data_IF_882440386140
#
_entry.id   IF_882440386140
#
_cell.length_a   1.000
_cell.length_b   1.000
_cell.length_c   1.000
_cell.angle_alpha   90.00
_cell.angle_beta   90.00
_cell.angle_gamma   90.00
#
_symmetry.space_group_name_H-M   'P 1'
#
loop_
_entity.id
_entity.type
_entity.pdbx_description
1 polymer ?
#
# COMPACT_ATOMS: atom_id res chain seq x y z
N UNK A 1 -2.24 11.48 52.57
CA UNK A 1 -2.31 10.18 50.82
C UNK A 1 -2.21 9.27 51.37
N UNK A 2 -2.62 8.23 51.33
CA UNK A 2 -2.98 7.43 49.91
C UNK A 2 -4.67 6.23 49.69
N UNK A 3 -5.44 6.99 48.91
CA UNK A 3 -5.93 5.99 48.13
C UNK A 3 -6.50 6.45 47.15
N UNK A 4 -6.51 7.88 46.86
CA UNK A 4 -6.71 8.21 45.40
C UNK A 4 -6.00 8.03 44.41
N UNK A 5 -4.05 7.86 44.88
CA UNK A 5 -3.05 7.76 44.15
C UNK A 5 -3.06 6.28 43.84
N UNK A 6 -3.45 5.26 44.98
CA UNK A 6 -3.69 3.90 44.55
C UNK A 6 -4.62 3.51 43.54
N UNK A 7 -5.96 3.61 43.65
CA UNK A 7 -6.94 4.19 42.62
C UNK A 7 -6.32 4.36 41.00
N UNK A 8 -5.48 5.62 40.97
CA UNK A 8 -5.43 5.84 39.60
C UNK A 8 -4.25 4.96 39.75
N UNK A 9 -3.65 4.28 39.99
CA UNK A 9 -2.62 3.27 39.28
C UNK A 9 -3.28 2.19 39.26
N UNK A 10 -4.60 1.58 39.77
CA UNK A 10 -5.59 0.40 39.94
C UNK A 10 -5.79 0.68 38.44
N UNK A 11 -6.33 1.59 37.68
CA UNK A 11 -7.11 1.91 36.34
C UNK A 11 -5.54 1.58 35.66
N UNK A 12 -5.30 0.17 34.95
CA UNK A 12 -4.46 -0.59 34.14
C UNK A 12 -3.72 0.64 33.22
N UNK A 13 -2.72 0.96 33.26
CA UNK A 13 -1.89 1.44 31.85
C UNK A 13 -1.27 0.06 31.33
N UNK A 14 -1.77 -0.17 30.47
CA UNK A 14 -1.34 -1.61 29.51
C UNK A 14 -0.34 -0.82 28.98
N UNK A 15 0.46 -0.52 28.40
CA UNK A 15 1.85 -0.45 27.19
C UNK A 15 2.63 -1.48 27.34
N UNK A 16 2.73 -2.18 25.86
CA UNK A 16 3.56 -3.00 25.75
C UNK A 16 3.70 -2.68 23.82
N UNK A 17 5.03 -3.02 23.79
CA UNK A 17 5.76 -2.84 22.47
C UNK A 17 5.74 -5.08 22.01
N UNK A 18 5.24 -4.72 20.86
CA UNK A 18 5.64 -5.97 20.22
C UNK A 18 6.30 -6.45 18.88
N UNK A 19 7.24 -7.37 18.92
CA UNK A 19 7.90 -7.38 17.38
C UNK A 19 7.58 -9.19 17.42
N UNK A 20 7.20 -9.13 15.59
CA UNK A 20 6.65 -10.49 15.39
C UNK A 20 7.14 -10.94 14.54
N UNK A 21 8.31 -12.06 14.75
CA UNK A 21 8.60 -12.57 12.90
C UNK A 21 8.24 -14.07 12.93
N UNK A 22 7.43 -13.98 11.68
CA UNK A 22 6.72 -15.72 11.37
C UNK A 22 7.45 -15.85 9.60
N UNK A 23 7.49 -16.86 10.02
CA UNK A 23 7.81 -17.56 8.66
C UNK A 23 7.45 -18.94 8.77
N UNK A 24 5.95 -18.89 8.09
CA UNK A 24 5.20 -20.12 7.33
C UNK A 24 5.42 -20.95 6.70
N UNK A 25 5.45 -21.91 6.84
CA UNK A 25 5.66 -22.84 5.31
C UNK A 25 4.35 -24.35 5.21
N UNK A 26 3.75 -24.24 4.40
CA UNK A 26 2.65 -25.29 3.72
C UNK A 26 2.56 -25.52 2.91
N UNK A 27 2.60 -26.99 2.84
CA UNK A 27 2.51 -28.03 1.60
C UNK A 27 1.20 -28.39 1.70
N UNK A 28 0.37 -28.77 0.57
CA UNK A 28 -0.41 -29.27 -0.21
C UNK A 28 -0.49 -30.14 -1.07
N UNK A 29 -1.40 -30.92 -0.93
CA UNK A 29 -0.88 -32.07 -2.48
C UNK A 29 -2.28 -32.78 -2.38
N UNK A 30 -3.09 -33.17 -3.72
CA UNK A 30 -3.68 -34.15 -4.22
C UNK A 30 -3.35 -35.06 -5.46
N UNK A 31 -3.39 -36.11 -5.01
CA UNK A 31 -3.02 -36.92 -6.66
C UNK A 31 -3.97 -38.08 -6.42
N UNK A 32 -4.91 -38.10 -7.16
CA UNK A 32 -5.92 -39.04 -8.12
C UNK A 32 -5.14 -39.99 -8.82
N UNK A 33 -4.83 -41.14 -8.84
CA UNK A 33 -3.59 -42.14 -9.66
C UNK A 33 -4.54 -43.69 -10.11
N UNK A 34 -4.61 -43.58 -11.21
CA UNK A 34 -4.78 -45.59 -11.60
C UNK A 34 -3.57 -46.28 -12.03
N UNK A 35 -3.79 -46.93 -11.27
CA UNK A 35 -2.24 -48.37 -11.26
C UNK A 35 -2.46 -49.91 -11.42
N UNK A 36 -1.71 -49.66 -12.39
CA UNK A 36 -1.68 -51.13 -12.72
C UNK A 36 -1.71 -52.26 -11.48
N UNK A 37 -1.85 -53.69 -11.66
CA UNK A 37 -1.03 -54.35 -10.22
C UNK A 37 0.44 -54.53 -9.96
N UNK A 38 1.39 -54.52 -11.42
CA UNK A 38 2.42 -54.48 -11.46
C UNK A 38 3.21 -53.59 -10.81
N UNK A 39 2.53 -52.41 -10.52
CA UNK A 39 3.12 -50.79 -9.77
C UNK A 39 2.42 -50.77 -8.62
N UNK A 40 1.33 -51.43 -8.07
CA UNK A 40 0.88 -51.03 -6.87
C UNK A 40 1.49 -50.79 -6.00
N UNK A 41 2.68 -51.84 -5.77
CA UNK A 41 3.33 -51.69 -4.67
C UNK A 41 4.44 -50.34 -4.27
N UNK A 42 4.92 -50.41 -5.03
CA UNK A 42 5.64 -49.01 -5.54
C UNK A 42 4.50 -47.39 -5.15
N UNK A 43 3.64 -47.31 -6.00
CA UNK A 43 3.03 -46.18 -5.86
C UNK A 43 2.35 -46.60 -4.59
N UNK A 44 2.15 -47.75 -3.81
CA UNK A 44 1.56 -47.65 -2.89
C UNK A 44 2.49 -47.22 -1.63
N UNK A 45 3.49 -48.01 -1.54
CA UNK A 45 4.92 -47.23 -0.51
C UNK A 45 5.45 -45.69 -0.92
N UNK A 46 5.07 -44.79 -2.04
CA UNK A 46 5.32 -43.40 -2.34
C UNK A 46 4.39 -42.65 -1.34
N UNK A 47 3.14 -43.39 -1.66
CA UNK A 47 1.91 -42.37 -0.90
C UNK A 47 2.09 -42.63 -0.12
N UNK A 48 2.03 -43.61 0.80
CA UNK A 48 1.96 -43.67 2.89
C UNK A 48 3.01 -42.63 2.59
N UNK A 49 4.19 -42.68 2.33
CA UNK A 49 5.56 -42.04 2.59
C UNK A 49 5.04 -40.13 2.28
N UNK A 50 4.12 -39.77 1.53
CA UNK A 50 3.62 -38.52 1.37
C UNK A 50 4.54 -38.09 0.23
N UNK A 51 4.90 -38.77 -0.71
CA UNK A 51 5.96 -38.90 -1.81
C UNK A 51 5.33 -38.73 -2.74
N UNK A 52 3.90 -37.80 -3.16
CA UNK A 52 3.44 -37.66 -4.23
C UNK A 52 3.94 -37.89 -5.70
N UNK A 53 5.24 -36.72 -5.56
CA UNK A 53 6.33 -35.64 -6.60
C UNK A 53 7.03 -36.60 -7.50
N UNK A 54 7.11 -38.33 -6.25
CA UNK A 54 7.80 -39.26 -7.02
C UNK A 54 7.41 -40.14 -7.54
N UNK A 55 5.85 -40.08 -7.08
CA UNK A 55 4.75 -41.03 -8.05
C UNK A 55 4.70 -40.84 -9.26
N UNK A 56 4.10 -39.31 -9.77
CA UNK A 56 4.79 -38.44 -11.20
C UNK A 56 5.53 -38.41 -11.41
N UNK A 57 6.70 -38.62 -11.11
CA UNK A 57 7.90 -39.25 -11.46
C UNK A 57 8.20 -40.53 -12.01
N UNK A 58 7.46 -41.47 -11.25
CA UNK A 58 7.42 -43.00 -11.65
C UNK A 58 5.98 -42.98 -13.35
N UNK A 59 5.17 -42.50 -12.86
CA UNK A 59 4.48 -42.72 -13.82
C UNK A 59 4.67 -41.91 -15.13
N UNK A 60 5.79 -40.79 -15.39
CA UNK A 60 6.37 -40.23 -16.44
C UNK A 60 7.29 -41.60 -16.92
N UNK A 61 7.57 -42.61 -16.50
CA UNK A 61 8.46 -43.85 -16.81
C UNK A 61 7.51 -44.92 -16.74
N UNK A 62 6.46 -44.92 -16.62
CA UNK A 62 5.76 -46.22 -16.69
C UNK A 62 3.92 -46.37 -17.14
N UNK A 63 3.92 -46.47 -18.53
CA UNK A 63 2.13 -46.80 -19.15
C UNK A 63 1.51 -47.03 -18.08
N UNK A 64 1.95 -47.80 -16.98
CA UNK A 64 1.04 -48.69 -16.03
C UNK A 64 0.89 -47.78 -15.11
N UNK A 65 0.96 -46.33 -14.86
CA UNK A 65 0.64 -45.78 -13.80
C UNK A 65 0.20 -44.49 -14.70
N UNK A 66 -1.76 -44.27 -14.62
CA UNK A 66 -2.34 -43.23 -15.43
C UNK A 66 -2.71 -41.92 -14.31
N UNK A 67 -2.24 -40.78 -14.32
CA UNK A 67 -2.67 -39.60 -13.34
C UNK A 67 -3.74 -38.80 -13.58
N UNK A 68 -5.07 -39.01 -13.06
CA UNK A 68 -6.39 -38.74 -13.30
C UNK A 68 -6.68 -37.30 -13.29
N UNK A 69 -6.13 -36.63 -11.45
CA UNK A 69 -6.04 -35.57 -11.10
C UNK A 69 -4.79 -35.61 -10.34
N UNK A 70 -4.40 -34.39 -10.45
CA UNK A 70 -3.09 -33.73 -9.70
C UNK A 70 -3.20 -32.07 -8.74
N UNK A 71 -2.66 -32.08 -8.00
CA UNK A 71 -2.65 -30.46 -7.21
C UNK A 71 -1.39 -30.72 -6.45
N UNK A 72 -0.15 -30.31 -6.48
CA UNK A 72 0.49 -29.58 -5.54
C UNK A 72 0.93 -28.36 -5.33
N UNK A 73 0.56 -28.06 -4.05
CA UNK A 73 1.63 -26.44 -4.06
C UNK A 73 1.93 -26.26 -2.76
N UNK A 74 3.20 -25.31 -2.38
CA UNK A 74 3.92 -24.76 -1.29
C UNK A 74 3.63 -23.45 -1.15
N UNK A 75 3.47 -23.19 0.00
CA UNK A 75 3.62 -21.81 0.28
C UNK A 75 3.95 -21.55 1.56
N UNK A 76 4.73 -19.98 1.18
CA UNK A 76 6.00 -19.62 2.59
C UNK A 76 5.49 -18.38 2.54
N UNK A 77 5.29 -18.12 3.52
CA UNK A 77 4.65 -16.81 4.22
C UNK A 77 5.81 -16.38 5.14
N UNK A 78 6.28 -15.19 5.04
CA UNK A 78 7.20 -14.18 5.72
C UNK A 78 6.71 -13.57 6.36
N UNK A 79 6.13 -13.11 7.27
CA UNK A 79 5.80 -11.86 7.98
C UNK A 79 6.79 -11.24 9.31
N UNK A 80 6.30 -9.74 8.96
CA UNK A 80 7.73 -9.11 10.15
C UNK A 80 6.10 -7.91 10.73
N UNK A 81 6.30 -7.70 12.24
CA UNK A 81 5.21 -6.58 12.67
C UNK A 81 5.83 -6.15 13.84
N UNK A 82 5.60 -4.56 13.67
CA UNK A 82 6.36 -4.02 14.80
C UNK A 82 5.29 -3.11 15.15
N UNK A 83 4.79 -3.42 16.80
CA UNK A 83 3.92 -1.94 17.08
C UNK A 83 3.56 -1.69 18.55
N UNK A 84 2.98 -0.75 18.85
CA UNK A 84 2.74 -0.71 20.63
C UNK A 84 1.06 -0.65 20.25
N UNK A 85 0.81 -0.90 21.64
CA UNK A 85 -0.64 -1.11 22.22
C UNK A 85 -0.50 0.22 24.47
N UNK A 86 -1.72 0.92 23.97
CA UNK A 86 -1.55 1.66 25.27
C UNK A 86 -2.86 1.41 25.35
N UNK A 87 -3.18 0.85 26.84
CA UNK A 87 -4.58 0.96 27.09
C UNK A 87 -4.61 1.71 28.06
N UNK A 88 -6.10 2.66 28.61
CA UNK A 88 -5.93 3.26 30.00
C UNK A 88 -8.08 3.34 30.04
N UNK A 89 -8.46 2.22 31.01
CA UNK A 89 -9.72 2.40 30.86
C UNK A 89 -10.74 1.59 30.00
N UNK A 90 -11.28 2.58 29.80
CA UNK A 90 -12.15 2.48 28.59
C UNK A 90 -11.47 2.80 27.14
N UNK A 91 -9.93 3.55 27.38
CA UNK A 91 -9.42 4.01 26.01
C UNK A 91 -8.44 3.56 25.81
N UNK A 92 -8.03 2.71 23.84
CA UNK A 92 -7.38 2.35 23.86
C UNK A 92 -6.73 3.28 22.81
N UNK A 93 -5.55 2.89 22.32
CA UNK A 93 -4.74 2.96 21.36
C UNK A 93 -3.60 2.30 20.76
N UNK A 94 -3.52 1.34 19.74
CA UNK A 94 -2.62 0.83 19.31
C UNK A 94 -2.12 1.08 17.80
N UNK A 95 -1.00 0.99 17.22
CA UNK A 95 -0.08 0.55 15.97
C UNK A 95 0.44 -0.99 16.02
N UNK A 96 0.50 -0.52 14.55
CA UNK A 96 1.36 -1.96 13.82
C UNK A 96 1.53 -1.70 12.38
N UNK A 97 2.90 -1.47 12.06
CA UNK A 97 3.54 -1.36 10.84
C UNK A 97 3.37 -3.37 10.63
N UNK A 98 3.36 -3.51 9.42
CA UNK A 98 3.61 -4.72 8.94
C UNK A 98 4.52 -4.83 7.61
N UNK A 99 5.09 -5.91 7.51
CA UNK A 99 5.44 -6.18 6.34
C UNK A 99 5.37 -7.59 5.60
N UNK A 100 4.90 -8.42 4.77
CA UNK A 100 4.45 -9.58 4.43
C UNK A 100 4.69 -10.01 3.08
N UNK A 101 5.75 -11.07 2.77
CA UNK A 101 6.14 -11.65 1.39
C UNK A 101 5.53 -12.97 1.69
N UNK A 102 4.99 -13.06 0.62
CA UNK A 102 4.10 -14.76 0.73
C UNK A 102 4.69 -15.24 -0.72
N UNK A 103 5.29 -16.60 -0.67
CA UNK A 103 5.48 -17.14 -2.00
C UNK A 103 4.53 -18.18 -2.40
N UNK A 104 4.02 -18.88 -3.40
CA UNK A 104 3.37 -19.40 -3.66
C UNK A 104 4.09 -20.72 -5.02
N UNK A 105 4.48 -21.70 -4.85
CA UNK A 105 4.65 -22.18 -5.78
C UNK A 105 4.20 -23.57 -6.32
N UNK A 106 3.27 -24.13 -7.54
CA UNK A 106 2.60 -25.17 -8.02
C UNK A 106 3.48 -25.61 -8.80
N UNK A 107 3.04 -27.17 -8.32
CA UNK A 107 3.97 -27.91 -9.93
C UNK A 107 2.89 -28.71 -10.50
N UNK A 108 3.37 -28.93 -12.13
CA UNK A 108 2.04 -29.81 -12.45
C UNK A 108 2.82 -31.07 -12.73
N UNK A 109 2.69 -33.19 -12.99
CA UNK A 109 2.77 -33.59 -13.16
C UNK A 109 3.85 -33.81 -14.30
N UNK A 110 4.31 -32.91 -14.88
CA UNK A 110 5.75 -33.00 -15.89
C UNK A 110 6.74 -32.37 -15.26
N UNK A 111 6.47 -31.79 -14.05
CA UNK A 111 7.63 -31.40 -12.86
C UNK A 111 7.86 -30.04 -13.38
N UNK A 112 7.11 -28.99 -14.14
CA UNK A 112 7.18 -27.38 -14.74
C UNK A 112 6.14 -27.01 -13.43
N UNK A 113 7.01 -25.39 -13.05
CA UNK A 113 6.07 -24.88 -11.82
C UNK A 113 5.48 -23.70 -12.28
N UNK A 114 4.93 -23.11 -11.62
CA UNK A 114 4.29 -21.96 -11.73
C UNK A 114 4.31 -21.17 -10.59
N UNK A 115 4.47 -20.03 -10.61
CA UNK A 115 5.63 -19.04 -9.33
C UNK A 115 4.46 -17.91 -9.10
N UNK A 116 4.28 -17.43 -7.74
CA UNK A 116 3.17 -16.15 -7.32
C UNK A 116 4.06 -15.89 -6.05
N UNK A 117 4.11 -14.38 -6.35
CA UNK A 117 4.55 -13.73 -5.09
C UNK A 117 3.68 -12.71 -4.69
N UNK A 118 3.56 -11.96 -3.58
CA UNK A 118 2.79 -10.93 -2.96
C UNK A 118 3.59 -10.46 -2.13
N UNK A 119 3.79 -9.28 -1.97
CA UNK A 119 4.65 -8.23 -1.41
C UNK A 119 3.65 -7.33 -0.75
N UNK A 120 3.61 -6.92 0.49
CA UNK A 120 2.71 -5.90 1.29
C UNK A 120 3.84 -5.27 2.36
N UNK A 121 3.69 -4.21 2.25
CA UNK A 121 3.90 -3.24 3.29
C UNK A 121 2.90 -2.17 3.80
N UNK A 122 2.60 -2.15 4.84
CA UNK A 122 1.62 -1.20 5.51
C UNK A 122 1.05 -0.48 6.99
N UNK A 123 0.79 0.22 7.64
CA UNK A 123 0.69 0.78 8.63
C UNK A 123 -0.71 -0.26 9.06
N UNK A 124 -1.12 -0.15 10.30
CA UNK A 124 -2.35 -0.26 10.90
C UNK A 124 -2.81 0.88 12.38
N UNK A 125 -3.51 1.58 12.70
CA UNK A 125 -3.55 2.31 13.86
C UNK A 125 -5.06 2.09 14.08
N UNK A 126 -5.29 2.04 15.71
CA UNK A 126 -6.86 1.97 16.47
C UNK A 126 -6.05 2.89 17.49
N UNK A 127 -7.52 3.86 17.36
CA UNK A 127 -7.40 4.91 18.61
C UNK A 127 -8.54 5.08 18.65
N UNK A 128 -9.45 5.09 20.00
CA UNK A 128 -10.86 5.90 20.54
C UNK A 128 -11.54 5.10 19.63
N UNK A 129 -11.76 4.02 18.57
CA UNK A 129 -12.70 3.25 18.60
C UNK A 129 -12.32 3.31 16.79
N UNK A 130 -11.41 4.48 16.46
CA UNK A 130 -11.30 4.47 14.78
C UNK A 130 -10.52 4.13 14.50
N UNK A 131 -10.07 3.35 13.25
CA UNK A 131 -9.15 2.72 13.01
C UNK A 131 -8.55 2.68 11.37
N UNK A 132 -7.32 3.38 11.32
CA UNK A 132 -6.60 3.66 10.20
C UNK A 132 -6.07 2.11 9.63
N UNK A 133 -6.06 1.95 8.54
CA UNK A 133 -5.48 0.99 7.95
C UNK A 133 -5.06 1.25 6.05
N UNK A 134 -3.50 1.93 5.76
CA UNK A 134 -3.15 1.61 4.46
C UNK A 134 -1.31 0.88 4.03
N UNK A 135 -1.69 0.60 2.89
CA UNK A 135 -0.55 -0.32 2.41
C UNK A 135 -0.61 -0.24 1.01
N UNK A 136 0.41 -0.77 0.35
CA UNK A 136 0.95 -1.23 -0.49
C UNK A 136 1.63 -2.78 -0.97
N UNK A 137 0.90 -2.93 -1.90
CA UNK A 137 1.04 -4.60 -2.64
C UNK A 137 1.11 -4.57 -3.97
N UNK A 138 2.27 -5.50 -4.23
CA UNK A 138 3.14 -5.93 -5.33
C UNK A 138 2.93 -7.10 -5.74
N UNK A 139 2.02 -7.59 -6.52
CA UNK A 139 1.97 -9.00 -6.86
C UNK A 139 3.16 -8.91 -8.48
N UNK A 140 3.58 -10.44 -8.07
CA UNK A 140 4.29 -11.28 -9.44
C UNK A 140 3.70 -12.71 -9.74
N UNK A 141 2.78 -12.67 -10.02
CA UNK A 141 2.26 -13.93 -10.45
C UNK A 141 2.06 -14.38 -11.98
N UNK A 142 2.83 -15.91 -12.52
CA UNK A 142 3.41 -16.75 -13.49
C UNK A 142 1.94 -17.32 -14.27
N UNK A 143 1.03 -16.49 -15.10
CA UNK A 143 0.36 -16.93 -15.47
C UNK A 143 0.12 -18.82 -16.35
N UNK A 144 1.14 -19.06 -16.88
CA UNK A 144 1.75 -20.56 -17.20
C UNK A 144 2.85 -21.20 -16.79
N UNK A 145 2.85 -22.44 -16.25
CA UNK A 145 3.52 -23.03 -15.76
C UNK A 145 4.85 -23.47 -17.00
N UNK A 146 6.14 -23.57 -16.39
CA UNK A 146 7.70 -23.45 -17.25
C UNK A 146 8.71 -23.64 -16.48
N UNK A 147 9.51 -24.29 -17.11
CA UNK A 147 10.82 -25.52 -16.89
C UNK A 147 11.29 -24.45 -15.76
N UNK A 148 12.01 -24.87 -14.50
CA UNK A 148 12.79 -23.89 -13.70
C UNK A 148 13.46 -22.84 -14.00
N UNK A 149 14.16 -23.45 -14.98
CA UNK A 149 15.68 -22.74 -15.10
C UNK A 149 15.32 -21.55 -16.61
N UNK A 150 14.11 -21.73 -17.40
CA UNK A 150 13.79 -20.67 -18.11
C UNK A 150 13.27 -19.38 -17.59
N UNK A 151 12.53 -19.54 -16.07
CA UNK A 151 12.10 -18.74 -16.00
C UNK A 151 12.74 -17.51 -15.74
N UNK A 152 12.12 -16.24 -16.19
CA UNK A 152 12.29 -14.79 -15.64
C UNK A 152 11.54 -13.87 -15.53
N UNK A 153 12.15 -12.42 -15.29
CA UNK A 153 11.07 -11.21 -14.95
C UNK A 153 9.59 -11.30 -16.05
N UNK A 154 9.95 -11.49 -17.13
CA UNK A 154 9.33 -11.88 -18.20
C UNK A 154 7.79 -12.78 -18.54
N UNK A 155 8.42 -13.75 -17.50
CA UNK A 155 7.52 -15.37 -16.77
C UNK A 155 6.27 -14.54 -16.29
N UNK A 156 6.01 -13.58 -15.63
CA UNK A 156 5.16 -12.85 -14.57
C UNK A 156 4.08 -11.82 -15.26
N UNK A 157 2.81 -11.91 -14.74
CA UNK A 157 2.12 -10.69 -14.49
C UNK A 157 2.05 -9.70 -13.26
N UNK A 158 2.50 -8.46 -13.69
CA UNK A 158 3.10 -7.92 -12.62
C UNK A 158 2.24 -6.73 -12.13
N UNK A 159 1.60 -6.78 -10.78
CA UNK A 159 0.50 -5.87 -10.44
C UNK A 159 1.12 -4.81 -9.22
N UNK A 160 0.37 -3.88 -8.91
CA UNK A 160 0.44 -2.99 -7.96
C UNK A 160 -0.92 -2.47 -6.98
N UNK A 161 -1.11 -2.84 -6.46
CA UNK A 161 -2.22 -1.94 -4.97
C UNK A 161 -1.89 -1.13 -4.13
N UNK A 162 -2.42 -0.10 -4.08
CA UNK A 162 -2.61 0.98 -3.47
C UNK A 162 -3.92 1.43 -2.75
N UNK A 163 -3.96 0.86 -1.00
CA UNK A 163 -5.15 0.55 -0.64
C UNK A 163 -4.99 1.62 0.57
N UNK A 164 -6.22 2.30 0.73
CA UNK A 164 -6.29 2.89 2.35
C UNK A 164 -8.12 3.00 2.92
N UNK A 165 -7.76 2.23 4.23
CA UNK A 165 -8.87 2.28 4.71
C UNK A 165 -9.08 3.04 6.10
N UNK A 166 -10.36 3.28 6.32
CA UNK A 166 -10.74 4.44 7.49
C UNK A 166 -11.68 3.84 8.15
N UNK A 167 -11.86 3.73 9.18
CA UNK A 167 -13.30 3.20 10.00
C UNK A 167 -13.49 4.06 10.72
N UNK A 168 -14.66 4.65 11.01
CA UNK A 168 -14.94 5.78 11.83
C UNK A 168 -16.20 5.46 12.88
N UNK A 169 -16.57 5.59 14.05
CA UNK A 169 -17.52 5.47 14.86
C UNK A 169 -18.45 6.69 13.82
N UNK A 170 -18.17 7.97 13.92
CA UNK A 170 -19.37 9.12 12.96
C UNK A 170 -18.08 9.97 12.22
N UNK A 171 -18.61 10.51 11.38
CA UNK A 171 -17.69 11.64 10.17
C UNK A 171 -18.82 12.95 10.56
N UNK A 172 -17.33 13.68 10.83
CA UNK A 172 -17.70 15.11 10.98
C UNK A 172 -17.68 16.16 9.70
N UNK A 173 -17.52 17.35 9.45
CA UNK A 173 -17.68 18.14 8.18
C UNK A 173 -16.05 18.36 7.74
N UNK A 174 -15.10 17.69 8.68
CA UNK A 174 -13.83 18.10 8.11
C UNK A 174 -13.26 16.95 7.83
N UNK A 175 -13.98 15.44 8.51
CA UNK A 175 -13.73 14.62 7.78
C UNK A 175 -14.26 14.23 6.27
N UNK A 176 -14.70 14.93 6.20
CA UNK A 176 -15.84 14.82 4.55
C UNK A 176 -14.74 15.67 4.22
N UNK A 177 -14.63 16.54 4.59
CA UNK A 177 -13.75 17.56 3.51
C UNK A 177 -12.21 16.62 3.15
N UNK A 178 -11.48 15.88 4.12
CA UNK A 178 -10.50 15.32 4.39
C UNK A 178 -10.71 14.01 3.21
N UNK A 179 -11.83 13.11 3.48
CA UNK A 179 -12.21 12.75 2.41
C UNK A 179 -12.56 12.61 0.69
N UNK A 180 -12.95 13.33 0.77
CA UNK A 180 -13.33 14.26 -0.56
C UNK A 180 -12.18 15.17 -1.16
N UNK A 181 -10.84 15.02 -0.47
CA UNK A 181 -9.46 16.05 -0.94
C UNK A 181 -8.80 14.40 -1.21
N UNK A 182 -8.94 13.55 -0.69
CA UNK A 182 -8.32 12.36 -1.25
C UNK A 182 -8.83 11.58 -2.54
N UNK A 183 -10.66 11.75 -2.92
CA UNK A 183 -10.72 11.36 -3.54
C UNK A 183 -10.26 12.27 -5.19
N UNK A 184 -9.66 13.77 -5.03
CA UNK A 184 -9.35 13.94 -6.17
C UNK A 184 -7.76 13.95 -6.41
N UNK A 185 -7.38 13.53 -5.28
CA UNK A 185 -5.63 13.59 -5.40
C UNK A 185 -5.96 11.99 -5.97
N UNK A 186 -6.56 11.05 -5.80
CA UNK A 186 -6.61 9.59 -6.49
C UNK A 186 -7.34 9.83 -7.46
N UNK A 187 -7.90 11.04 -8.18
CA UNK A 187 -8.49 11.08 -9.18
C UNK A 187 -9.59 9.98 -9.53
N UNK A 188 -10.64 10.22 -8.47
CA UNK A 188 -12.25 9.56 -8.34
C UNK A 188 -12.99 10.68 -8.74
N UNK A 189 -12.49 11.89 -8.38
CA UNK A 189 -13.66 13.41 -8.59
C UNK A 189 -12.96 14.04 -9.25
N UNK A 190 -13.36 15.00 -10.04
CA UNK A 190 -12.65 16.30 -10.52
C UNK A 190 -13.05 17.43 -10.01
N UNK A 191 -12.13 18.38 -9.78
CA UNK A 191 -12.29 19.59 -8.87
C UNK A 191 -13.94 20.13 -9.43
N UNK A 192 -14.46 20.13 -9.93
CA UNK A 192 -15.94 20.95 -10.92
C UNK A 192 -17.37 20.26 -9.63
N UNK A 193 -16.79 18.87 -9.26
CA UNK A 193 -18.09 17.83 -8.41
C UNK A 193 -17.48 17.84 -6.95
N UNK A 194 -16.53 19.03 -6.43
CA UNK A 194 -16.13 18.72 -4.92
C UNK A 194 -17.47 19.08 -4.62
N UNK A 195 -18.10 20.07 -4.84
CA UNK A 195 -19.56 20.48 -4.07
C UNK A 195 -20.63 19.23 -3.82
N UNK A 196 -21.03 19.20 -5.00
CA UNK A 196 -22.17 17.88 -5.58
C UNK A 196 -21.51 16.25 -4.37
N UNK A 197 -20.35 16.27 -4.39
CA UNK A 197 -19.86 15.36 -3.98
C UNK A 197 -20.09 15.20 -2.32
N UNK A 198 -19.26 16.25 -1.74
CA UNK A 198 -19.49 16.58 -0.73
C UNK A 198 -20.98 17.13 0.09
N UNK A 199 -21.96 17.22 -0.51
CA UNK A 199 -23.21 17.89 -0.17
C UNK A 199 -24.08 15.75 -0.17
N UNK A 200 -23.37 14.93 -1.14
CA UNK A 200 -23.99 13.79 -0.93
C UNK A 200 -23.56 12.99 -0.16
N UNK A 201 -22.07 12.84 -0.01
CA UNK A 201 -21.64 11.89 1.42
C UNK A 201 -22.20 13.03 2.60
N UNK A 202 -22.23 14.27 3.06
CA UNK A 202 -22.67 14.63 4.20
C UNK A 202 -24.04 14.34 4.62
N UNK A 203 -25.17 14.30 3.62
CA UNK A 203 -26.88 13.73 2.95
C UNK A 203 -26.83 12.15 3.97
N UNK A 204 -25.85 11.51 3.40
CA UNK A 204 -25.83 9.95 3.13
C UNK A 204 -25.13 9.89 4.60
N UNK A 205 -24.35 10.68 5.24
CA UNK A 205 -23.75 9.85 6.56
C UNK A 205 -24.20 10.90 7.67
N UNK A 206 -24.59 11.90 7.18
CA UNK A 206 -25.54 12.26 8.23
C UNK A 206 -26.15 10.89 9.14
N UNK A 207 -25.80 11.13 10.31
CA UNK A 207 -26.62 10.08 11.26
C UNK A 207 -26.07 8.43 11.42
N UNK A 208 -25.23 8.63 10.48
CA UNK A 208 -24.85 7.14 10.14
C UNK A 208 -23.64 6.85 11.71
N UNK A 209 -23.02 5.24 11.31
CA UNK A 209 -22.70 4.57 12.44
C UNK A 209 -21.87 3.91 11.74
N UNK A 210 -20.81 3.53 12.67
CA UNK A 210 -19.71 2.22 11.80
C UNK A 210 -19.33 2.52 10.46
N UNK A 211 -18.98 3.44 10.04
CA UNK A 211 -18.17 4.40 8.95
C UNK A 211 -17.00 3.84 8.34
N UNK A 212 -16.89 2.83 7.13
CA UNK A 212 -15.85 1.89 6.94
C UNK A 212 -15.81 3.03 5.35
N UNK A 213 -14.86 3.63 5.01
CA UNK A 213 -14.07 3.85 4.15
C UNK A 213 -12.98 3.23 3.36
N UNK A 214 -13.09 2.48 2.12
CA UNK A 214 -11.85 1.92 1.33
C UNK A 214 -11.93 2.25 -0.02
N UNK A 215 -10.63 3.00 0.30
CA UNK A 215 -9.90 3.91 -1.12
C UNK A 215 -9.37 2.64 -1.31
N UNK A 216 -9.17 2.15 -3.21
CA UNK A 216 -8.22 1.24 -3.68
C UNK A 216 -7.66 2.15 -4.78
N UNK A 217 -6.63 1.46 -5.21
CA UNK A 217 -5.97 1.69 -6.52
C UNK A 217 -5.09 0.75 -6.94
N UNK A 218 -5.83 0.18 -8.16
CA UNK A 218 -4.88 -1.09 -8.35
C UNK A 218 -4.38 -0.97 -10.04
N UNK A 219 -3.07 -1.08 -9.94
CA UNK A 219 -2.72 -0.97 -11.99
C UNK A 219 -2.55 -2.45 -12.19
N UNK A 220 -3.14 -2.60 -13.22
CA UNK A 220 -3.42 -3.86 -14.09
C UNK A 220 -1.60 -4.46 -14.57
N UNK A 221 -1.51 -6.06 -14.71
CA UNK A 221 -0.52 -6.60 -15.45
C UNK A 221 -0.10 -5.73 -16.54
N UNK A 222 -0.63 -5.20 -17.49
CA UNK A 222 -0.21 -4.86 -18.84
C UNK A 222 -0.24 -2.81 -18.11
N UNK A 223 -1.11 -2.35 -17.23
CA UNK A 223 -0.86 -0.80 -17.22
C UNK A 223 0.64 -0.37 -16.63
N UNK A 224 1.09 -1.96 -14.95
CA UNK A 224 2.32 -1.62 -14.58
C UNK A 224 3.31 -1.73 -15.81
N UNK A 225 3.29 -2.90 -16.56
CA UNK A 225 4.66 -2.87 -17.75
C UNK A 225 4.63 -1.44 -18.68
N UNK A 226 3.84 -0.87 -18.96
CA UNK A 226 3.80 0.44 -19.58
C UNK A 226 4.75 1.46 -18.81
N UNK A 227 4.11 1.62 -17.27
CA UNK A 227 4.85 2.60 -16.75
C UNK A 227 6.25 2.51 -16.16
N UNK A 228 6.36 1.35 -16.10
CA UNK A 228 8.03 0.70 -15.76
C UNK A 228 9.11 2.00 -16.48
N UNK A 229 9.32 1.85 -17.54
CA UNK A 229 10.02 2.89 -18.47
C UNK A 229 9.88 4.46 -18.07
N UNK A 230 8.38 4.49 -17.56
CA UNK A 230 8.40 5.99 -17.25
C UNK A 230 8.95 6.25 -15.53
N UNK A 231 8.37 5.27 -14.91
CA UNK A 231 8.73 5.26 -13.77
C UNK A 231 10.37 5.59 -13.27
N UNK A 232 11.03 4.61 -13.84
CA UNK A 232 12.21 4.21 -13.97
C UNK A 232 13.06 5.73 -14.48
N UNK A 233 12.68 7.03 -14.98
CA UNK A 233 13.08 7.71 -15.23
C UNK A 233 12.27 9.18 -15.31
N UNK A 234 11.98 9.90 -14.02
CA UNK A 234 10.87 10.39 -13.51
C UNK A 234 11.46 12.06 -13.43
N UNK A 235 11.04 13.12 -13.54
CA UNK A 235 11.01 14.38 -13.75
C UNK A 235 10.92 14.73 -12.24
N UNK A 236 12.47 15.61 -11.34
CA UNK A 236 12.20 15.90 -10.48
C UNK A 236 11.01 16.73 -10.40
N UNK A 237 10.53 17.60 -11.04
CA UNK A 237 9.29 18.16 -11.49
C UNK A 237 8.18 17.94 -10.73
N UNK A 238 7.53 16.28 -11.75
CA UNK A 238 6.26 15.70 -11.31
C UNK A 238 6.42 14.94 -9.48
N UNK A 239 7.89 14.83 -9.39
CA UNK A 239 7.70 14.34 -8.18
C UNK A 239 7.47 15.22 -7.07
N UNK A 240 8.06 16.41 -6.92
CA UNK A 240 7.86 17.45 -6.51
C UNK A 240 6.69 18.03 -6.14
N UNK A 241 5.61 18.14 -7.13
CA UNK A 241 4.39 18.31 -7.69
C UNK A 241 3.54 16.94 -6.92
N UNK A 242 3.89 15.91 -6.87
CA UNK A 242 3.25 14.86 -6.27
C UNK A 242 2.93 14.74 -4.80
N UNK A 243 4.22 15.19 -3.90
CA UNK A 243 4.93 15.38 -3.06
C UNK A 243 4.18 16.58 -2.16
N UNK A 244 3.72 17.64 -2.89
CA UNK A 244 2.93 18.88 -2.54
C UNK A 244 2.02 18.79 -2.46
N UNK A 245 1.42 17.72 -3.85
CA UNK A 245 -0.43 17.80 -3.73
C UNK A 245 -0.45 16.50 -2.39
N UNK A 246 0.01 15.85 -2.45
CA UNK A 246 -0.19 14.59 -0.98
C UNK A 246 -0.02 14.85 0.22
N UNK A 247 0.00 16.45 0.46
CA UNK A 247 0.05 16.77 1.87
C UNK A 247 -1.30 16.81 2.43
N UNK A 248 -1.15 17.11 3.93
CA UNK A 248 -2.87 16.64 3.95
C UNK A 248 -3.32 18.11 4.37
N UNK A 249 -4.43 18.34 3.96
CA UNK A 249 -5.53 19.60 4.22
C UNK A 249 -5.19 19.96 5.70
N UNK A 250 -5.24 21.65 5.48
CA UNK A 250 -4.71 22.24 6.89
C UNK A 250 -5.91 23.19 6.79
N UNK A 251 -7.11 23.17 7.66
CA UNK A 251 -8.08 24.29 8.28
C UNK A 251 -7.62 25.49 8.12
N UNK A 252 -6.56 25.81 8.58
CA UNK A 252 -5.88 27.31 9.16
C UNK A 252 -5.35 27.77 8.17
N UNK A 253 -4.73 26.76 6.84
CA UNK A 253 -4.16 27.57 5.55
C UNK A 253 -4.85 27.47 4.48
N UNK A 254 -6.60 26.82 4.43
CA UNK A 254 -7.10 26.66 3.06
C UNK A 254 -6.85 27.40 2.14
N UNK A 255 -6.44 28.75 2.19
CA UNK A 255 -5.77 29.29 1.11
C UNK A 255 -4.37 29.37 0.17
N UNK A 256 -3.79 28.37 0.84
CA UNK A 256 -2.73 27.56 0.37
C UNK A 256 -2.59 25.91 0.20
N UNK A 257 -3.22 25.36 1.01
CA UNK A 257 -3.22 24.28 1.33
C UNK A 257 -4.68 23.58 0.56
N UNK A 258 -5.52 24.10 0.37
CA UNK A 258 -6.89 23.59 -0.74
C UNK A 258 -6.55 23.28 -1.86
N UNK A 259 -7.34 21.77 -2.31
CA UNK A 259 -6.92 20.98 -3.10
C UNK A 259 -6.68 21.76 -4.63
N UNK A 260 -5.96 21.37 -5.58
CA UNK A 260 -5.66 22.58 -6.93
C UNK A 260 -4.45 23.13 -7.15
N UNK A 261 -4.38 24.17 -5.64
CA UNK A 261 -3.53 25.16 -5.35
C UNK A 261 -2.02 24.66 -4.79
N UNK A 262 -2.42 23.94 -3.87
CA UNK A 262 -1.18 23.36 -3.01
C UNK A 262 0.06 22.95 -3.95
N UNK A 263 -0.02 22.29 -5.08
CA UNK A 263 1.00 22.17 -6.18
C UNK A 263 1.95 23.44 -5.95
N UNK A 264 1.16 24.41 -6.28
CA UNK A 264 2.25 25.62 -6.62
C UNK A 264 2.85 26.41 -5.58
N UNK A 265 2.17 26.49 -3.94
CA UNK A 265 3.38 26.78 -2.89
C UNK A 265 3.99 25.85 -2.32
N UNK A 266 3.81 24.68 -2.53
CA UNK A 266 4.65 23.60 -1.95
C UNK A 266 5.51 22.98 -3.08
N UNK A 267 5.57 22.56 -4.14
CA UNK A 267 6.02 22.15 -4.95
C UNK A 267 7.58 22.59 -4.66
N UNK A 268 7.93 23.74 -4.92
CA UNK A 268 9.27 24.13 -5.05
C UNK A 268 9.88 23.83 -4.25
N UNK A 269 9.07 23.96 -3.01
CA UNK A 269 9.98 23.53 -1.17
C UNK A 269 10.60 22.58 -1.54
N UNK A 270 9.45 20.98 -2.06
CA UNK A 270 9.55 19.82 -2.08
C UNK A 270 10.72 19.61 -3.39
N UNK A 271 11.37 20.47 -4.36
CA UNK A 271 12.07 19.85 -5.45
C UNK A 271 13.43 20.34 -4.59
N UNK A 272 13.66 21.79 -4.08
CA UNK A 272 14.64 21.97 -3.18
C UNK A 272 14.71 20.83 -2.06
N UNK A 273 14.36 20.19 -1.23
CA UNK A 273 14.46 19.12 -0.17
C UNK A 273 14.79 17.71 -1.49
N UNK A 274 14.80 17.88 -2.86
CA UNK A 274 14.93 16.73 -3.29
C UNK A 274 16.19 16.53 -4.09
N UNK A 275 16.42 18.16 -4.65
CA UNK A 275 17.90 18.09 -5.08
C UNK A 275 18.93 18.60 -3.22
N UNK A 276 18.43 18.46 -2.28
CA UNK A 276 19.53 18.40 -1.13
C UNK A 276 19.90 20.03 -0.76
N UNK A 277 19.49 21.28 -1.24
CA UNK A 277 19.57 22.14 -1.28
C UNK A 277 18.82 22.25 0.39
N UNK A 278 17.43 22.10 0.70
CA UNK A 278 17.25 22.25 2.23
C UNK A 278 16.87 20.19 2.62
N UNK A 279 17.89 20.59 4.11
CA UNK A 279 18.23 19.74 4.83
C UNK A 279 17.59 19.44 6.35
N UNK A 280 17.52 20.77 6.92
CA UNK A 280 16.75 20.52 7.96
C UNK A 280 15.01 20.98 8.24
N UNK A 281 14.42 20.36 9.06
CA UNK A 281 13.35 20.74 9.04
C UNK A 281 12.92 22.60 9.73
N UNK A 282 14.44 22.84 9.87
CA UNK A 282 13.74 24.49 9.93
C UNK A 282 14.07 25.43 9.44
N UNK A 283 15.41 24.48 8.27
CA UNK A 283 15.38 25.24 6.82
C UNK A 283 14.44 25.15 5.90
N UNK A 284 13.19 23.46 6.30
CA UNK A 284 12.36 24.09 4.93
C UNK A 284 11.19 24.53 6.00
N UNK A 285 10.62 24.87 7.07
CA UNK A 285 9.77 26.39 7.58
C UNK A 285 10.30 27.19 7.12
N UNK A 286 11.28 27.83 7.27
CA UNK A 286 11.41 29.02 6.94
C UNK A 286 11.40 29.55 5.64
N UNK A 287 11.97 28.47 4.37
CA UNK A 287 11.81 28.91 2.99
C UNK A 287 10.93 28.67 2.54
N UNK A 288 9.90 27.90 3.39
CA UNK A 288 8.27 28.19 3.14
C UNK A 288 7.48 29.15 3.74
N UNK A 289 7.97 29.68 4.26
CA UNK A 289 6.98 31.00 4.96
C UNK A 289 7.54 32.15 4.18
N UNK A 290 8.88 32.12 3.92
CA UNK A 290 9.60 33.58 2.76
C UNK A 290 8.64 33.44 1.47
N UNK A 291 8.47 31.88 1.05
CA UNK A 291 8.04 31.95 0.05
C UNK A 291 6.34 31.90 0.03
N UNK A 292 5.41 32.00 0.88
CA UNK A 292 4.27 32.37 0.89
C UNK A 292 4.18 33.45 1.31
N UNK A 293 5.22 34.42 2.15
CA UNK A 293 5.21 35.58 2.72
C UNK A 293 5.17 36.42 1.04
N UNK A 294 6.25 36.11 0.43
CA UNK A 294 6.43 36.96 -1.07
C UNK A 294 5.29 36.76 -1.94
N UNK A 295 4.57 35.75 -1.87
CA UNK A 295 2.79 35.89 -2.67
C UNK A 295 1.62 36.67 -1.94
N UNK A 296 2.21 37.07 -0.86
CA UNK A 296 1.11 37.77 -0.01
C UNK A 296 0.49 37.06 1.32
N UNK A 297 1.05 35.82 1.35
CA UNK A 297 -0.05 34.93 2.47
C UNK A 297 0.82 34.97 4.07
N UNK A 298 0.77 35.97 4.02
CA UNK A 298 1.89 36.33 5.81
C UNK A 298 1.42 35.67 6.72
N UNK A 299 0.18 35.31 6.65
CA UNK A 299 -0.35 34.63 8.01
C UNK A 299 0.06 33.42 7.97
N UNK A 300 -0.49 32.56 7.25
CA UNK A 300 -0.20 31.25 6.28
C UNK A 300 1.77 30.81 6.18
N UNK A 301 2.36 31.49 6.09
CA UNK A 301 3.89 31.82 6.13
C UNK A 301 4.87 31.88 7.79
N UNK A 302 3.36 32.61 8.45
CA UNK A 302 3.68 32.63 10.04
C UNK A 302 3.54 31.50 10.63
N UNK A 303 2.59 30.86 10.51
CA UNK A 303 1.78 29.18 10.75
C UNK A 303 3.19 28.64 10.58
N UNK A 304 3.18 27.99 9.21
CA UNK A 304 4.05 27.15 8.82
C UNK A 304 5.99 27.31 9.26
N UNK A 305 6.42 28.48 9.83
CA UNK A 305 7.26 28.81 10.62
C UNK A 305 7.21 28.59 12.28
N UNK A 306 6.00 28.80 12.64
CA UNK A 306 5.64 28.45 13.86
C UNK A 306 5.08 26.36 14.19
N UNK A 307 6.21 25.85 13.16
CA UNK A 307 5.72 24.87 13.24
C UNK A 307 5.42 23.68 14.50
N UNK A 308 6.55 23.94 15.37
CA UNK A 308 6.56 23.66 16.63
C UNK A 308 5.67 23.46 17.67
N UNK A 309 4.70 24.26 17.33
CA UNK A 309 3.29 24.43 18.00
C UNK A 309 2.71 23.41 17.96
N UNK A 310 2.13 23.11 19.03
CA UNK A 310 0.59 21.94 19.48
C UNK A 310 -0.07 21.96 18.52
N UNK A 311 -0.09 20.65 17.84
CA UNK A 311 -1.58 20.99 16.49
C UNK A 311 -1.05 20.90 15.37
N UNK A 312 0.40 21.14 15.25
CA UNK A 312 1.12 21.42 13.74
C UNK A 312 1.08 20.20 12.87
N UNK A 313 0.75 19.17 13.14
CA UNK A 313 1.06 17.92 12.58
C UNK A 313 0.57 17.77 10.92
N UNK A 314 0.21 18.71 10.40
CA UNK A 314 -0.20 19.01 8.93
C UNK A 314 0.66 20.29 8.37
N UNK A 315 1.35 20.83 8.95
CA UNK A 315 2.31 21.61 8.40
C UNK A 315 3.86 20.89 8.10
N UNK A 316 4.38 21.61 6.65
CA UNK A 316 5.40 21.20 5.41
C UNK A 316 6.41 20.35 6.60
N UNK A 317 7.08 21.50 7.53
CA UNK A 317 7.87 20.96 8.09
C UNK A 317 7.90 19.48 9.20
N UNK A 318 6.62 19.68 10.03
CA UNK A 318 6.36 18.36 10.28
C UNK A 318 5.96 17.24 9.35
N UNK A 319 5.51 17.14 8.66
CA UNK A 319 5.68 16.17 7.57
C UNK A 319 7.32 15.64 7.05
N UNK A 320 8.11 16.40 6.79
CA UNK A 320 9.39 16.68 6.65
C UNK A 320 9.96 15.52 8.44
N UNK A 321 10.13 16.14 9.09
CA UNK A 321 10.27 15.71 10.59
C UNK A 321 9.45 14.04 10.94
N UNK A 322 8.32 13.90 10.30
CA UNK A 322 8.45 12.96 10.28
C UNK A 322 8.73 11.40 9.12
N UNK A 323 9.33 11.89 8.02
CA UNK A 323 9.52 11.78 6.80
C UNK A 323 11.05 11.82 6.79
N UNK A 324 12.07 12.09 7.48
CA UNK A 324 13.71 13.00 7.70
C UNK A 324 14.21 12.35 6.42
N UNK A 325 13.78 11.12 5.84
CA UNK A 325 14.38 10.02 4.70
C UNK A 325 13.91 10.20 3.43
N UNK A 326 12.52 11.74 2.85
CA UNK A 326 12.19 11.36 1.95
C UNK A 326 12.72 11.68 0.52
N UNK A 327 14.16 11.93 1.00
CA UNK A 327 14.68 11.94 -0.33
C UNK A 327 15.35 10.91 -0.97
N UNK A 328 15.67 10.17 0.29
CA UNK A 328 16.22 8.59 -0.61
C UNK A 328 15.34 7.61 -0.78
N UNK A 329 13.88 7.84 -0.14
CA UNK A 329 12.68 6.73 -0.27
C UNK A 329 12.50 7.49 -1.60
N UNK A 330 12.43 8.71 -2.08
CA UNK A 330 12.12 8.68 -3.69
C UNK A 330 13.31 8.15 -4.39
N UNK A 331 14.47 7.99 -3.86
CA UNK A 331 15.24 8.06 -4.95
C UNK A 331 15.30 6.11 -5.30
N UNK A 332 15.10 5.64 -3.91
CA UNK A 332 14.91 4.25 -4.04
C UNK A 332 13.77 3.67 -4.52
N UNK A 333 12.13 4.43 -4.45
CA UNK A 333 11.23 4.21 -5.82
C UNK A 333 11.59 4.49 -6.70
N UNK A 334 12.40 5.12 -7.47
CA UNK A 334 13.09 5.39 -8.89
C UNK A 334 14.11 3.57 -9.25
N UNK A 335 14.59 3.66 -8.50
CA UNK A 335 15.63 2.71 -8.36
C UNK A 335 14.95 1.55 -8.60
N UNK A 336 14.22 0.67 -7.28
CA UNK A 336 12.94 -0.04 -7.61
C UNK A 336 12.94 -0.48 -8.92
N UNK A 337 11.99 0.93 -9.32
CA UNK A 337 11.53 0.71 -10.68
C UNK A 337 11.94 0.43 -12.09
N UNK A 338 13.36 1.49 -11.99
CA UNK A 338 14.31 1.15 -13.15
C UNK A 338 14.87 -0.59 -12.89
N UNK A 339 14.96 -1.11 -11.41
CA UNK A 339 15.58 -2.29 -11.54
C UNK A 339 14.82 -3.41 -11.91
N UNK A 340 13.14 -3.45 -12.02
CA UNK A 340 12.58 -3.84 -12.57
C UNK A 340 12.43 -3.98 -14.35
N UNK A 341 12.31 -2.71 -14.59
CA UNK A 341 12.54 -1.95 -16.30
C UNK A 341 13.88 -2.69 -17.24
N UNK A 342 15.08 -2.61 -16.56
CA UNK A 342 15.90 -3.01 -16.75
C UNK A 342 15.82 -4.68 -16.55
N UNK A 343 15.18 -5.48 -16.06
CA UNK A 343 15.35 -6.74 -15.68
C UNK A 343 14.25 -7.68 -16.81
N UNK A 344 13.05 -6.72 -17.04
CA UNK A 344 12.17 -6.91 -18.26
C UNK A 344 13.02 -6.71 -19.52
N UNK A 345 14.03 -5.91 -19.90
CA UNK A 345 14.34 -5.23 -20.85
C UNK A 345 15.40 -6.38 -21.55
N UNK A 346 16.59 -7.24 -20.43
CA UNK A 346 17.50 -8.08 -20.04
C UNK A 346 17.03 -9.49 -20.39
N UNK A 347 15.73 -9.83 -19.94
CA UNK A 347 15.50 -11.20 -19.42
C UNK A 347 15.74 -11.40 -18.30
N UNK A 348 16.04 -10.67 -17.42
CA UNK A 348 16.72 -11.06 -15.92
C UNK A 348 15.79 -12.16 -15.17
N UNK A 349 17.08 -12.31 -14.06
CA UNK A 349 16.55 -13.42 -13.35
C UNK A 349 15.40 -12.46 -12.50
N UNK A 350 14.04 -13.90 -11.92
CA UNK A 350 13.00 -13.75 -10.82
C UNK A 350 13.29 -13.33 -9.41
N UNK A 351 14.78 -13.33 -9.20
CA UNK A 351 15.41 -12.54 -7.42
C UNK A 351 14.87 -11.53 -7.56
N UNK A 352 14.93 -10.66 -8.78
CA UNK A 352 14.84 -9.04 -8.96
C UNK A 352 13.87 -8.38 -8.37
N UNK A 353 12.64 -8.95 -8.35
CA UNK A 353 11.06 -8.71 -8.38
C UNK A 353 10.92 -7.98 -6.37
N UNK A 354 11.70 -9.56 -5.73
CA UNK A 354 11.72 -9.22 -4.11
C UNK A 354 12.66 -7.63 -3.77
N UNK A 355 14.32 -7.94 -4.47
CA UNK A 355 14.99 -6.80 -4.51
C UNK A 355 14.61 -5.78 -4.58
N UNK A 356 13.80 -5.50 -5.74
CA UNK A 356 12.80 -4.10 -6.11
C UNK A 356 12.26 -3.34 -5.55
N UNK A 357 11.03 -4.66 -4.69
CA UNK A 357 10.14 -4.54 -4.12
C UNK A 357 10.05 -3.68 -2.58
N UNK A 358 11.28 -4.44 -2.33
CA UNK A 358 11.69 -3.35 -0.95
C UNK A 358 13.28 -2.36 -1.02
N UNK A 359 12.83 -1.50 -2.36
CA UNK A 359 13.80 -0.58 -2.60
C UNK A 359 12.00 0.48 -2.35
N UNK A 360 11.11 0.37 -2.53
CA UNK A 360 10.05 0.85 -2.79
C UNK A 360 9.09 0.42 -2.08
N UNK A 361 9.07 -0.17 -0.89
CA UNK A 361 7.95 -0.77 0.33
C UNK A 361 7.51 0.34 1.47
N UNK A 362 8.62 1.44 1.32
CA UNK A 362 9.13 2.68 2.09
C UNK A 362 7.50 3.40 1.89
N UNK A 363 7.00 2.74 0.59
CA UNK A 363 5.82 4.16 0.44
C UNK A 363 4.77 3.39 0.97
N UNK A 364 5.02 1.90 1.47
CA UNK A 364 3.28 1.54 2.21
C UNK A 364 3.37 2.29 4.06
N UNK A 365 4.90 2.71 4.66
CA UNK A 365 4.79 3.07 5.41
C UNK A 365 3.70 3.81 6.44
N UNK A 366 3.57 5.03 5.76
CA UNK A 366 2.54 6.11 6.02
C UNK A 366 1.86 6.57 4.94
N UNK A 367 1.02 6.80 5.21
CA UNK A 367 -0.58 7.29 4.71
C UNK A 367 -0.51 8.65 3.83
N UNK A 368 0.79 9.48 4.49
CA UNK A 368 1.52 10.36 3.26
C UNK A 368 1.98 9.85 1.63
N UNK A 369 2.85 8.79 1.96
CA UNK A 369 3.46 7.89 0.93
C UNK A 369 2.52 7.16 0.08
N UNK A 370 1.14 6.74 0.36
CA UNK A 370 0.36 6.07 -0.38
C UNK A 370 -0.55 7.14 -0.61
N UNK A 371 -0.70 8.54 -0.62
CA UNK A 371 -1.63 9.62 -1.22
C UNK A 371 -0.45 10.06 -2.03
N UNK A 372 0.64 10.04 -2.37
CA UNK A 372 1.83 10.73 -3.14
C UNK A 372 1.90 9.52 -4.14
N UNK A 373 2.09 8.05 -3.51
CA UNK A 373 2.11 7.22 -4.63
C UNK A 373 1.31 7.29 -5.52
N UNK A 374 0.02 7.32 -5.06
CA UNK A 374 -0.75 6.94 -5.71
C UNK A 374 -1.59 7.86 -6.79
N UNK A 375 -0.94 9.04 -6.77
CA UNK A 375 -1.06 10.65 -7.48
C UNK A 375 -0.15 10.41 -8.60
N UNK A 376 1.41 10.26 -8.02
CA UNK A 376 2.55 10.19 -9.73
C UNK A 376 2.12 9.33 -10.21
N UNK A 377 1.46 7.53 -10.03
CA UNK A 377 0.97 6.66 -10.52
C UNK A 377 -0.41 7.09 -11.99
N UNK A 378 -0.78 8.00 -11.38
CA UNK A 378 -2.33 8.77 -12.14
C UNK A 378 -1.50 9.54 -12.85
N UNK A 379 -0.20 10.87 -12.23
CA UNK A 379 -0.22 11.60 -13.39
C UNK A 379 0.81 10.83 -14.25
N UNK A 380 1.44 10.03 -13.97
CA UNK A 380 2.28 9.39 -15.22
C UNK A 380 1.69 8.99 -16.07
N UNK A 381 0.22 8.16 -16.07
CA UNK A 381 -0.56 7.20 -16.77
C UNK A 381 -1.33 8.68 -17.81
N UNK A 382 -1.84 9.61 -16.85
CA UNK A 382 -2.27 10.69 -17.64
C UNK A 382 -1.89 11.59 -19.02
N UNK A 383 -0.70 10.77 -19.37
CA UNK A 383 0.26 10.90 -20.42
C UNK A 383 0.02 9.93 -21.79
N UNK A 384 -0.67 9.35 -21.42
CA UNK A 384 -1.53 8.20 -21.99
C UNK A 384 -2.96 7.49 -21.61
N UNK A 385 -3.65 7.58 -22.14
CA UNK A 385 -5.18 7.44 -21.81
C UNK A 385 -5.06 5.86 -21.87
N UNK A 386 -4.39 5.29 -22.60
CA UNK A 386 -4.46 3.86 -22.96
C UNK A 386 -4.07 3.21 -21.58
N UNK A 387 -2.84 3.56 -21.00
CA UNK A 387 -2.15 3.12 -19.50
C UNK A 387 -2.93 3.81 -18.35
N UNK A 388 -3.65 4.89 -18.58
CA UNK A 388 -4.23 5.46 -17.72
C UNK A 388 -5.65 4.51 -17.28
N UNK A 389 -6.17 4.48 -18.30
CA UNK A 389 -7.46 3.00 -18.51
C UNK A 389 -6.87 1.70 -17.66
N UNK A 390 -5.53 1.47 -17.50
CA UNK A 390 -5.10 0.41 -17.02
C UNK A 390 -5.15 0.24 -15.62
N UNK A 391 -5.64 1.66 -14.76
CA UNK A 391 -5.77 1.46 -13.32
C UNK A 391 -6.78 2.07 -12.82
N UNK A 392 -7.40 1.02 -11.90
CA UNK A 392 -8.44 0.92 -11.23
C UNK A 392 -8.62 1.67 -10.41
N UNK A 393 -9.42 2.48 -10.14
CA UNK A 393 -9.62 3.32 -8.81
C UNK A 393 -11.12 3.43 -8.38
N UNK A 394 -11.23 2.77 -6.59
CA UNK A 394 -12.49 3.06 -6.23
C UNK A 394 -12.38 3.78 -4.68
N UNK A 395 -13.56 4.22 -4.57
CA UNK A 395 -13.98 4.44 -3.25
C UNK A 395 -15.17 3.49 -2.93
N UNK A 396 -15.21 2.39 -1.87
CA UNK A 396 -16.51 2.28 -1.33
C UNK A 396 -16.80 2.55 0.26
N UNK A 397 -17.90 3.38 0.74
CA UNK A 397 -18.26 3.26 2.12
C UNK A 397 -19.25 2.74 2.31
N UNK A 398 -19.20 1.50 3.35
CA UNK A 398 -19.63 1.00 4.22
C UNK A 398 -19.99 1.28 5.39
N UNK A 399 -21.24 1.66 5.66
CA UNK A 399 -22.10 2.71 6.79
C UNK A 399 -23.00 1.77 7.45
N UNK A 400 -23.77 2.05 8.58
CA UNK A 400 -25.06 2.11 9.10
C UNK A 400 -25.99 3.02 9.95
N UNK A 401 -26.94 2.81 8.82
CA UNK A 401 -28.19 3.85 8.95
C UNK A 401 -29.33 4.04 9.09
N UNK A 402 -29.56 4.20 10.68
CA UNK A 402 -31.45 3.48 10.93
C UNK A 402 -31.18 2.11 11.44
N UNK A 403 -30.11 1.57 11.92
CA UNK A 403 -29.93 0.38 12.08
C UNK A 403 -30.18 -0.57 10.53
N UNK A 404 -29.56 0.03 9.83
CA UNK A 404 -30.14 -1.13 8.26
C UNK A 404 -28.26 -1.00 7.47
N UNK A 405 -27.80 -1.53 7.11
CA UNK A 405 -26.70 -1.82 6.54
C UNK A 405 -26.56 -1.02 5.01
N UNK A 406 -25.87 0.08 4.53
CA UNK A 406 -26.10 0.93 3.42
C UNK A 406 -23.98 0.72 2.67
N UNK A 407 -24.15 1.04 1.51
CA UNK A 407 -22.96 1.06 0.72
C UNK A 407 -22.93 2.28 -0.22
N UNK A 408 -22.08 2.77 -0.50
CA UNK A 408 -21.81 3.89 -1.66
C UNK A 408 -20.54 3.93 -2.00
N UNK A 409 -20.56 3.22 -3.65
CA UNK A 409 -19.60 3.27 -4.29
C UNK A 409 -19.49 3.76 -5.65
N UNK A 410 -17.68 4.99 -5.77
CA UNK A 410 -17.48 5.55 -6.79
C UNK A 410 -16.15 4.63 -7.08
N UNK A 411 -16.61 4.41 -8.59
CA UNK A 411 -15.54 3.83 -9.19
C UNK A 411 -15.15 4.12 -10.77
N UNK A 412 -13.54 4.09 -11.19
CA UNK A 412 -13.27 4.45 -12.63
C UNK A 412 -11.88 3.81 -13.04
N UNK A 413 -12.29 3.59 -14.30
CA UNK A 413 -11.14 2.46 -15.14
C UNK A 413 -10.26 3.21 -15.42
#
# INVERSE_FOLDING_TARGET
MPQRLKKAASEKAELSFAYEYARLSASKSILEVVVKPAKFGDVHQLAISGRILDITALSQQSEDIAIEHFFWQKSTTIEQSWGFNLGFAKWKASSKDFDKIQYIENRDTSGLVQLSTVAKRGYQDKVGGNKRNFYIEFDAVMPDYEALQAITVNSFDLSLNLAHILEEGAVDASDIENIVDDLIIWDLASLEQISELKQELETNLVHASNIKFIKLLHVKPEGLRKLLPLMASLPTELIAKSLAVALPLNSGLKEVRSTGVRAFFYAPIFDAILQGSLKTTDEIADSTSRLLRKYGYSDAGKKEKDWRKKGSHSLIAHVCQTHPSIRIDVEHLIEGFALINQAVALNGKKEVLVKAYRLFDDMGEHGFYVRFFGHLLLNIAKQDERVYNLIERSLKVEYTQDGVPKEFVLFRR
#
